data_IF_954259442244
#
_entry.id   IF_954259442244
#
_cell.length_a   1.000
_cell.length_b   1.000
_cell.length_c   1.000
_cell.angle_alpha   90.00
_cell.angle_beta   90.00
_cell.angle_gamma   90.00
#
_symmetry.space_group_name_H-M   'P 1'
#
loop_
_entity.id
_entity.type
_entity.pdbx_description
1 polymer ?
#
# COMPACT_ATOMS: atom_id res chain seq x y z
N UNK A 1 26.83 -23.61 1.20
CA UNK A 1 25.77 -23.30 2.10
C UNK A 1 25.74 -21.79 2.64
N UNK A 2 24.86 -21.40 3.28
CA UNK A 2 25.21 -20.40 4.19
C UNK A 2 24.99 -20.82 5.96
N UNK A 3 25.90 -20.61 6.89
CA UNK A 3 25.79 -21.08 8.06
C UNK A 3 25.81 -19.76 8.82
N UNK A 4 24.94 -19.84 10.01
CA UNK A 4 24.15 -18.74 10.34
C UNK A 4 23.87 -18.68 12.00
N UNK A 5 24.68 -18.37 12.92
CA UNK A 5 24.96 -18.73 14.28
C UNK A 5 24.91 -20.53 14.67
N UNK A 6 25.35 -21.08 13.69
CA UNK A 6 26.14 -22.39 13.69
C UNK A 6 25.04 -23.80 13.18
N UNK A 7 23.65 -22.42 12.84
CA UNK A 7 22.76 -23.46 12.72
C UNK A 7 22.57 -23.04 10.54
N UNK A 8 22.23 -24.16 9.98
CA UNK A 8 21.80 -24.67 8.20
C UNK A 8 20.85 -23.96 8.14
N UNK A 9 20.77 -22.63 7.73
CA UNK A 9 19.67 -21.93 7.00
C UNK A 9 19.20 -22.93 5.66
N UNK A 10 18.05 -23.14 6.00
CA UNK A 10 17.46 -23.87 4.37
C UNK A 10 16.95 -22.77 2.96
N UNK A 11 17.40 -22.95 1.97
CA UNK A 11 17.49 -21.91 0.94
C UNK A 11 16.16 -22.31 0.60
N UNK A 12 15.54 -21.08 0.83
CA UNK A 12 13.72 -21.21 0.48
C UNK A 12 13.55 -20.59 -0.54
N UNK A 13 13.27 -20.75 -1.89
CA UNK A 13 12.39 -20.07 -2.87
C UNK A 13 11.20 -18.75 -2.43
N UNK A 14 10.70 -18.91 -1.48
CA UNK A 14 10.02 -17.50 -0.29
C UNK A 14 10.38 -17.80 0.97
N UNK A 15 10.38 -16.39 1.12
CA UNK A 15 10.92 -16.54 2.89
C UNK A 15 9.54 -15.34 3.26
N UNK A 16 9.32 -15.43 4.35
CA UNK A 16 8.47 -14.45 5.03
C UNK A 16 9.09 -13.83 5.99
N UNK A 17 9.68 -12.50 6.02
CA UNK A 17 10.05 -11.21 7.20
C UNK A 17 9.37 -10.44 8.01
N UNK A 18 8.64 -10.37 8.98
CA UNK A 18 8.32 -9.15 9.58
C UNK A 18 6.78 -8.36 8.24
N UNK A 19 6.06 -9.89 7.78
CA UNK A 19 5.65 -9.64 7.76
C UNK A 19 5.81 -9.15 5.65
N UNK A 20 6.86 -9.32 5.03
CA UNK A 20 7.34 -8.94 3.91
C UNK A 20 7.09 -10.45 3.30
N UNK A 21 6.60 -10.46 2.38
CA UNK A 21 7.10 -12.27 1.47
C UNK A 21 8.67 -11.73 0.54
N UNK A 22 9.65 -12.22 0.83
CA UNK A 22 10.94 -12.02 -0.01
C UNK A 22 11.00 -13.53 -1.02
N UNK A 23 11.26 -13.15 -2.28
CA UNK A 23 11.50 -13.97 -3.20
C UNK A 23 13.26 -14.19 -3.36
N UNK A 24 13.93 -15.57 -3.69
CA UNK A 24 14.75 -15.41 -4.12
C UNK A 24 15.81 -15.06 -5.30
N UNK A 25 14.61 -14.86 -6.09
CA UNK A 25 14.93 -13.41 -7.10
C UNK A 25 14.91 -12.19 -6.21
N UNK A 26 14.84 -12.14 -5.60
CA UNK A 26 14.32 -10.03 -4.89
C UNK A 26 12.82 -9.44 -6.10
N UNK A 27 11.81 -10.29 -6.42
CA UNK A 27 11.22 -9.57 -6.39
C UNK A 27 9.39 -9.36 -6.32
N UNK A 28 9.22 -8.56 -6.24
CA UNK A 28 8.45 -7.81 -5.35
C UNK A 28 6.70 -7.83 -5.67
N UNK A 29 6.63 -8.55 -6.88
CA UNK A 29 5.61 -9.05 -7.62
C UNK A 29 4.15 -9.64 -6.65
N UNK A 30 4.34 -10.68 -5.91
CA UNK A 30 3.88 -11.79 -5.30
C UNK A 30 3.78 -10.68 -4.19
N UNK A 31 4.52 -10.09 -3.31
CA UNK A 31 4.58 -9.42 -2.17
C UNK A 31 3.46 -8.16 -2.21
N UNK A 32 3.77 -7.24 -3.11
CA UNK A 32 2.88 -6.27 -3.95
C UNK A 32 1.67 -6.92 -4.34
N UNK A 33 1.34 -7.81 -4.43
CA UNK A 33 -0.54 -8.70 -4.90
C UNK A 33 -0.67 -9.03 -3.80
N UNK A 34 -0.32 -9.35 -2.83
CA UNK A 34 -0.87 -9.46 -1.05
C UNK A 34 -1.24 -8.24 -0.68
N UNK A 35 -0.16 -7.37 -0.81
CA UNK A 35 -0.71 -6.11 -0.11
C UNK A 35 -1.54 -5.47 -0.77
N UNK A 36 -1.83 -5.53 -2.02
CA UNK A 36 -3.06 -5.11 -2.29
C UNK A 36 -4.17 -5.79 -2.10
N UNK A 37 -4.03 -6.83 -2.32
CA UNK A 37 -5.30 -8.07 -1.84
C UNK A 37 -5.75 -7.27 -0.58
N UNK A 38 -4.50 -7.10 0.65
CA UNK A 38 -4.98 -6.88 2.05
C UNK A 38 -5.58 -5.52 1.84
N UNK A 39 -4.93 -4.77 1.18
CA UNK A 39 -5.60 -3.43 0.66
C UNK A 39 -7.24 -3.44 0.60
N UNK A 40 -7.60 -4.38 -0.85
CA UNK A 40 -8.92 -4.16 -1.00
C UNK A 40 -9.86 -4.82 0.46
N UNK A 41 -9.18 -6.24 0.44
CA UNK A 41 -9.77 -6.82 1.95
C UNK A 41 -10.31 -5.97 3.00
N UNK A 42 -9.61 -4.49 3.56
CA UNK A 42 -9.70 -3.86 4.27
C UNK A 42 -10.80 -2.83 3.81
N UNK A 43 -10.38 -2.77 2.69
CA UNK A 43 -10.89 -1.42 2.18
C UNK A 43 -12.86 -2.12 1.98
N UNK A 44 -12.76 -3.12 1.78
CA UNK A 44 -14.12 -4.05 1.73
C UNK A 44 -15.17 -3.79 3.08
N UNK A 45 -14.14 -4.64 4.06
CA UNK A 45 -14.87 -4.83 5.61
C UNK A 45 -15.30 -2.90 5.94
N UNK A 46 -14.49 -2.10 5.65
CA UNK A 46 -15.05 -0.61 5.93
C UNK A 46 -15.72 -0.56 4.92
N UNK A 47 -16.61 -0.94 3.59
CA UNK A 47 -17.14 -0.58 2.50
C UNK A 47 -18.32 0.37 3.10
N UNK A 48 -18.85 -0.24 4.53
CA UNK A 48 -19.98 -0.26 4.75
C UNK A 48 -20.18 1.49 5.56
N UNK A 49 -19.09 1.96 6.05
CA UNK A 49 -18.51 3.06 7.03
C UNK A 49 -18.16 4.28 6.07
N UNK A 50 -17.29 3.58 4.74
CA UNK A 50 -17.14 4.84 3.40
C UNK A 50 -18.16 5.37 2.66
N UNK A 51 -18.91 4.42 2.61
CA UNK A 51 -20.36 4.65 2.02
C UNK A 51 -21.30 5.63 2.28
N UNK A 52 -21.02 5.21 3.84
CA UNK A 52 -22.70 6.19 4.69
C UNK A 52 -22.86 7.48 3.96
N UNK A 53 -23.63 8.04 3.95
CA UNK A 53 -23.81 9.77 3.26
C UNK A 53 -23.59 10.74 3.96
N UNK A 54 -24.26 9.83 5.08
CA UNK A 54 -24.22 10.96 6.88
C UNK A 54 -23.05 11.06 7.40
N UNK A 55 -21.90 10.38 6.59
CA UNK A 55 -20.49 10.90 7.05
C UNK A 55 -19.82 11.76 6.73
N UNK A 56 -19.29 12.67 7.62
CA UNK A 56 -18.42 13.99 7.11
C UNK A 56 -17.69 13.19 6.02
N UNK A 57 -17.08 13.66 5.19
CA UNK A 57 -15.45 13.18 4.64
C UNK A 57 -14.05 13.17 4.93
N UNK A 58 -14.06 14.56 6.18
CA UNK A 58 -13.00 14.53 6.81
C UNK A 58 -12.86 12.96 8.15
N UNK A 59 -13.77 12.27 8.24
CA UNK A 59 -13.94 11.37 8.80
C UNK A 59 -13.80 10.18 7.81
N UNK A 60 -14.18 10.00 6.99
CA UNK A 60 -13.65 9.03 5.71
C UNK A 60 -12.69 8.86 5.71
N UNK A 61 -12.03 10.27 5.55
CA UNK A 61 -10.22 10.81 4.85
C UNK A 61 -9.15 10.17 6.00
N UNK A 62 -9.85 10.35 7.31
CA UNK A 62 -9.14 10.15 8.47
C UNK A 62 -9.04 8.39 9.09
N UNK A 63 -10.33 7.73 8.64
CA UNK A 63 -10.20 6.00 8.42
C UNK A 63 -9.50 5.71 7.55
N UNK A 64 -9.27 6.54 6.28
CA UNK A 64 -8.56 5.52 4.96
C UNK A 64 -6.90 5.96 5.24
N UNK A 65 -6.28 7.11 5.96
CA UNK A 65 -4.90 7.50 6.43
C UNK A 65 -4.92 6.14 7.83
N UNK A 66 -5.93 6.22 8.84
CA UNK A 66 -5.30 4.98 9.67
C UNK A 66 -5.38 3.43 9.52
N UNK A 67 -6.35 3.41 8.68
CA UNK A 67 -6.29 1.72 8.16
C UNK A 67 -6.06 1.53 6.85
N UNK A 68 -5.89 1.79 5.80
CA UNK A 68 -5.96 1.57 4.31
C UNK A 68 -4.49 2.07 4.23
N UNK A 69 -3.82 3.37 4.55
CA UNK A 69 -2.67 3.99 4.31
C UNK A 69 -1.53 3.46 4.72
N UNK A 70 -1.43 2.52 5.80
CA UNK A 70 -0.66 2.02 6.65
C UNK A 70 0.18 0.68 5.85
N UNK A 71 -1.12 -0.01 5.32
CA UNK A 71 -1.35 -1.46 5.10
C UNK A 71 -0.29 -0.96 3.42
N UNK A 72 -0.67 -0.15 2.68
CA UNK A 72 -0.18 0.65 1.37
C UNK A 72 1.80 0.79 1.65
N UNK A 73 1.56 1.09 2.33
CA UNK A 73 2.83 2.24 3.15
C UNK A 73 3.76 1.20 3.73
N UNK A 74 3.75 0.66 4.43
CA UNK A 74 4.29 -0.16 5.28
C UNK A 74 5.74 -0.62 4.81
N UNK A 75 5.71 -1.38 3.83
CA UNK A 75 6.50 -1.81 3.14
C UNK A 75 7.41 -1.00 1.98
N UNK A 76 7.13 0.24 2.08
CA UNK A 76 7.73 1.17 1.22
C UNK A 76 9.50 1.39 1.40
N UNK A 77 9.61 1.37 2.72
CA UNK A 77 11.54 1.02 2.56
C UNK A 77 12.04 0.04 1.76
N UNK A 78 11.49 -1.40 2.28
CA UNK A 78 11.70 -2.16 1.47
C UNK A 78 12.24 -2.11 0.04
N UNK A 79 10.73 -1.11 -0.64
CA UNK A 79 10.45 -1.64 -1.76
C UNK A 79 11.31 0.04 -2.73
N UNK A 80 12.71 0.28 -1.89
CA UNK A 80 13.53 1.53 -3.01
C UNK A 80 14.14 1.18 -4.14
N UNK A 81 14.00 -0.05 -4.99
CA UNK A 81 13.85 -0.38 -6.39
C UNK A 81 12.73 -1.00 -7.05
N UNK A 82 11.41 -0.67 -6.08
CA UNK A 82 10.33 -1.34 -7.14
C UNK A 82 10.06 -0.79 -9.00
N UNK A 83 9.80 -2.02 -9.84
CA UNK A 83 9.52 -1.46 -10.89
C UNK A 83 8.56 -0.21 -11.07
N UNK A 84 8.61 0.22 -11.97
CA UNK A 84 7.58 1.61 -12.22
C UNK A 84 5.85 0.63 -12.14
N UNK A 85 6.06 -0.36 -13.30
CA UNK A 85 5.05 -1.19 -13.39
C UNK A 85 3.86 -1.77 -12.39
N UNK A 86 4.83 -1.89 -11.12
CA UNK A 86 3.92 -2.61 -9.87
C UNK A 86 3.77 -1.08 -8.97
N UNK A 87 4.79 0.12 -8.99
CA UNK A 87 4.32 1.52 -7.88
C UNK A 87 3.03 1.43 -9.03
N UNK A 88 2.96 1.64 -10.80
CA UNK A 88 1.67 1.84 -11.20
C UNK A 88 0.63 0.88 -10.44
N UNK A 89 0.37 -0.51 -10.08
CA UNK A 89 -0.86 -1.09 -9.83
C UNK A 89 -0.88 -0.62 -8.30
N UNK A 90 0.33 -0.23 -7.79
CA UNK A 90 -0.44 0.41 -6.21
C UNK A 90 -1.23 1.58 -6.04
N UNK A 91 -0.60 2.78 -7.23
CA UNK A 91 -1.14 3.67 -7.14
C UNK A 91 -3.38 3.56 -7.75
N UNK A 92 -3.07 2.82 -8.88
CA UNK A 92 -4.40 2.07 -9.40
C UNK A 92 -5.13 1.87 -7.95
N UNK A 93 -4.85 1.15 -6.94
CA UNK A 93 -5.33 0.85 -6.29
C UNK A 93 -5.87 1.55 -5.12
N UNK A 94 -5.13 2.50 -5.09
CA UNK A 94 -5.21 4.21 -3.95
C UNK A 94 -6.15 4.82 -4.87
N UNK A 95 -6.46 4.98 -6.32
CA UNK A 95 -6.94 5.70 -6.67
C UNK A 95 -8.41 5.03 -6.61
N UNK A 96 -8.56 3.25 -6.88
CA UNK A 96 -9.80 3.02 -6.59
C UNK A 96 -10.58 3.09 -5.21
N UNK A 97 -9.69 3.33 -4.85
CA UNK A 97 -10.28 3.42 -2.91
C UNK A 97 -10.87 4.66 -2.80
N UNK A 98 -9.97 5.54 -3.24
CA UNK A 98 -10.25 6.67 -3.21
C UNK A 98 -11.60 7.62 -3.54
N UNK A 99 -11.36 7.03 -4.91
CA UNK A 99 -13.12 6.85 -5.64
C UNK A 99 -14.02 6.49 -5.18
N UNK A 100 -14.19 5.65 -4.20
CA UNK A 100 -15.25 4.72 -3.60
C UNK A 100 -15.43 5.70 -2.76
N UNK A 101 -14.27 6.60 -1.80
CA UNK A 101 -15.07 7.00 -0.77
C UNK A 101 -15.57 8.47 -1.14
N UNK A 102 -15.41 8.85 -2.29
CA UNK A 102 -15.99 10.34 -2.97
C UNK A 102 -16.74 10.08 -3.31
N UNK A 103 -17.38 9.09 -3.76
CA UNK A 103 -18.51 8.11 -4.94
C UNK A 103 -18.01 9.32 -6.15
N UNK A 104 -16.92 9.57 -6.49
CA UNK A 104 -16.58 10.57 -8.26
C UNK A 104 -16.70 9.96 -9.22
N UNK A 105 -17.61 10.42 -9.89
CA UNK A 105 -17.91 10.19 -11.31
C UNK A 105 -16.71 10.35 -12.51
N UNK A 106 -16.77 9.46 -13.53
CA UNK A 106 -15.37 8.75 -14.37
C UNK A 106 -14.77 9.80 -14.72
N UNK A 107 -15.17 11.02 -14.92
CA UNK A 107 -14.82 12.19 -16.07
C UNK A 107 -13.67 12.74 -14.53
N UNK A 108 -14.08 12.83 -13.61
CA UNK A 108 -13.68 13.56 -12.46
C UNK A 108 -12.49 13.12 -12.58
N UNK A 109 -11.31 14.03 -12.68
CA UNK A 109 -9.80 13.87 -13.32
C UNK A 109 -9.56 13.34 -11.22
N UNK A 110 -8.15 12.60 -11.74
CA UNK A 110 -7.46 11.89 -10.18
C UNK A 110 -7.11 12.90 -9.51
N UNK A 111 -6.42 13.80 -10.01
CA UNK A 111 -5.36 15.47 -9.55
C UNK A 111 -7.03 15.81 -8.56
N UNK A 112 -8.05 15.70 -9.12
CA UNK A 112 -9.00 16.56 -8.41
C UNK A 112 -9.58 15.62 -6.83
N UNK A 113 -9.76 14.77 -7.39
CA UNK A 113 -9.62 13.75 -5.90
C UNK A 113 -8.39 13.75 -5.32
N UNK A 114 -7.06 13.69 -5.38
CA UNK A 114 -6.46 14.03 -4.35
C UNK A 114 -6.18 15.47 -3.68
N UNK A 115 -6.33 16.24 -4.54
CA UNK A 115 -6.35 17.71 -4.12
C UNK A 115 -7.72 17.73 -3.01
N UNK A 116 -8.62 17.32 -3.35
CA UNK A 116 -10.01 17.31 -2.39
C UNK A 116 -9.58 16.76 -1.35
N UNK A 117 -9.00 15.84 -1.38
CA UNK A 117 -8.93 14.96 0.16
C UNK A 117 -7.59 15.24 0.67
N UNK A 118 -6.59 16.20 0.22
CA UNK A 118 -5.69 16.26 0.59
C UNK A 118 -4.73 14.84 0.93
N UNK A 119 -4.88 14.14 -0.34
CA UNK A 119 -3.44 13.00 0.24
C UNK A 119 -2.70 12.46 -0.77
N UNK A 120 -1.35 12.81 -0.54
CA UNK A 120 -0.37 12.37 -1.42
C UNK A 120 -0.58 11.00 -2.76
N UNK A 121 0.07 11.16 -3.57
CA UNK A 121 0.47 10.03 -4.81
C UNK A 121 1.27 9.01 -3.71
N UNK A 122 1.09 7.79 -3.69
CA UNK A 122 2.00 6.81 -3.88
C UNK A 122 3.00 7.15 -4.82
N UNK A 123 4.96 7.64 -4.07
CA UNK A 123 5.76 8.22 -4.60
C UNK A 123 7.08 6.98 -4.13
N UNK A 124 8.33 6.81 -5.41
CA UNK A 124 8.85 6.09 -4.63
C UNK A 124 10.30 6.83 -3.56
N UNK A 125 9.94 8.37 -3.53
CA UNK A 125 10.96 9.13 -2.88
C UNK A 125 10.26 9.32 -1.26
N UNK A 126 9.40 7.96 -0.73
CA UNK A 126 9.23 7.40 0.04
C UNK A 126 10.52 6.93 1.45
N UNK A 127 11.32 6.65 0.17
CA UNK A 127 12.42 5.87 1.10
C UNK A 127 13.59 6.53 1.70
N UNK A 128 13.79 7.84 1.59
CA UNK A 128 14.46 8.35 1.82
C UNK A 128 13.92 9.47 3.71
N UNK A 129 12.18 9.17 3.16
CA UNK A 129 12.26 10.48 4.65
C UNK A 129 12.13 9.53 6.05
N UNK A 130 12.02 8.25 6.03
CA UNK A 130 11.88 7.47 7.47
C UNK A 130 13.55 7.30 8.21
N UNK A 131 14.41 7.39 7.21
CA UNK A 131 15.79 7.24 7.72
C UNK A 131 16.34 8.56 8.50
N UNK A 132 15.88 9.42 8.48
CA UNK A 132 16.07 10.65 8.89
C UNK A 132 15.31 11.36 10.40
N UNK A 133 14.91 10.38 11.00
CA UNK A 133 14.32 9.85 12.04
C UNK A 133 14.50 9.20 13.09
N UNK A 134 15.87 8.65 12.79
CA UNK A 134 16.94 7.84 13.81
C UNK A 134 17.86 8.03 13.91
#
# INVERSE_FOLDING_TARGET
QVVLFNETIPIVKTAKYLGLVINSKFNWKDHVKTVINKAQTACHRLQILLQNPKMELRLKRLLYISMIRPILTYASPAWCNISTSLLKKLKICQNKILRKITKARWFIRNKNIHSYLNIDFFRSSHCKAKLQIF
#
